data_IF_682135425239
#
_entry.id   IF_682135425239
#
_cell.length_a   1.000
_cell.length_b   1.000
_cell.length_c   1.000
_cell.angle_alpha   90.00
_cell.angle_beta   90.00
_cell.angle_gamma   90.00
#
_symmetry.space_group_name_H-M   'P 1'
#
loop_
_entity.id
_entity.type
_entity.pdbx_description
1 polymer ?
#
# COMPACT_ATOMS: atom_id res chain seq x y z
N UNK A 1 1.64 25.22 -5.95
CA UNK A 1 2.33 23.54 -6.21
C UNK A 1 3.16 23.82 -4.59
N UNK A 2 3.16 22.33 -3.71
CA UNK A 2 4.12 22.00 -2.81
C UNK A 2 4.84 21.06 -3.29
N UNK A 3 6.29 20.85 -3.13
CA UNK A 3 7.13 19.99 -3.32
C UNK A 3 7.48 19.14 -2.01
N UNK A 4 7.15 17.68 -1.79
CA UNK A 4 7.37 16.45 -0.71
C UNK A 4 8.76 16.32 -1.37
N UNK A 5 9.93 16.38 -0.28
CA UNK A 5 10.89 15.54 -0.47
C UNK A 5 10.87 14.30 0.48
N UNK A 6 11.32 13.30 -0.04
CA UNK A 6 11.59 12.07 0.64
C UNK A 6 12.43 12.11 1.89
N UNK A 7 13.40 12.84 2.28
CA UNK A 7 14.18 13.52 3.57
C UNK A 7 12.90 13.81 4.37
N UNK A 8 12.09 14.13 3.78
CA UNK A 8 10.99 14.39 5.04
C UNK A 8 9.35 14.17 5.27
N UNK A 9 10.03 12.85 5.19
CA UNK A 9 8.86 11.39 5.04
C UNK A 9 8.64 10.74 6.04
N UNK A 10 7.66 10.75 6.83
CA UNK A 10 7.38 9.86 7.96
C UNK A 10 7.27 8.11 7.60
N UNK A 11 8.42 7.54 8.37
CA UNK A 11 8.42 6.30 8.19
C UNK A 11 7.84 5.01 9.32
N UNK A 12 7.25 4.32 8.95
CA UNK A 12 6.29 3.72 10.30
C UNK A 12 6.27 2.46 10.17
N UNK A 13 7.04 1.09 11.08
CA UNK A 13 6.79 -0.28 10.83
C UNK A 13 5.73 -0.48 11.09
N UNK A 14 5.03 -1.89 10.41
CA UNK A 14 3.91 -2.56 10.11
C UNK A 14 3.92 -3.04 11.99
N UNK A 15 2.53 -2.87 12.56
CA UNK A 15 2.60 -3.75 13.75
C UNK A 15 2.81 -5.35 13.97
N UNK A 16 3.29 -6.04 12.96
CA UNK A 16 3.42 -7.74 12.58
C UNK A 16 4.68 -7.32 12.61
N UNK A 17 5.56 -6.35 12.60
CA UNK A 17 7.01 -6.47 11.88
C UNK A 17 7.20 -7.12 10.26
N UNK A 18 6.21 -7.33 9.74
CA UNK A 18 6.23 -7.23 8.40
C UNK A 18 6.68 -6.99 7.28
N UNK A 19 7.29 -5.32 7.39
CA UNK A 19 7.61 -4.31 6.57
C UNK A 19 7.38 -3.05 7.29
N UNK A 20 7.68 -1.86 6.08
CA UNK A 20 7.17 -0.57 7.05
C UNK A 20 6.41 0.28 5.85
N UNK A 21 5.44 1.44 6.14
CA UNK A 21 4.70 2.25 5.64
C UNK A 21 5.67 3.64 5.72
N UNK A 22 6.13 4.10 4.41
CA UNK A 22 6.61 5.62 4.34
C UNK A 22 5.21 6.33 3.87
N UNK A 23 5.11 7.24 4.60
CA UNK A 23 3.66 8.24 4.22
C UNK A 23 4.10 9.52 3.19
N UNK A 24 3.50 9.61 1.90
CA UNK A 24 3.71 10.80 1.30
C UNK A 24 3.10 11.91 1.35
N UNK A 25 1.69 11.93 1.00
CA UNK A 25 0.70 12.76 1.24
C UNK A 25 -0.46 11.71 2.08
N UNK A 26 -1.09 12.99 2.56
CA UNK A 26 -2.51 12.32 3.08
C UNK A 26 -3.48 13.43 3.03
N UNK A 27 -4.87 13.62 3.21
CA UNK A 27 -5.70 14.53 3.04
C UNK A 27 -7.20 13.66 4.00
N UNK A 28 -7.27 14.43 5.09
CA UNK A 28 -7.35 16.52 5.06
C UNK A 28 -5.92 15.76 5.74
N UNK A 29 -5.13 16.93 5.69
CA UNK A 29 -3.56 16.84 6.52
C UNK A 29 -3.91 16.78 8.04
N UNK A 30 -3.35 16.28 7.72
CA UNK A 30 -3.17 14.82 9.36
C UNK A 30 -3.91 13.74 9.79
N UNK A 31 -4.95 13.41 8.98
CA UNK A 31 -5.98 12.40 8.86
C UNK A 31 -5.01 11.22 9.24
N UNK A 32 -5.61 10.15 9.83
CA UNK A 32 -5.45 8.97 10.36
C UNK A 32 -5.86 7.64 9.49
N UNK A 33 -5.50 6.60 9.36
CA UNK A 33 -5.95 5.25 8.77
C UNK A 33 -7.41 5.64 8.80
N UNK A 34 -8.14 6.09 9.36
CA UNK A 34 -9.49 5.96 9.69
C UNK A 34 -10.85 6.92 8.84
N UNK A 35 -9.80 7.82 8.59
CA UNK A 35 -10.54 8.98 8.59
C UNK A 35 -9.74 10.26 7.10
N UNK A 36 -9.06 9.33 6.11
CA UNK A 36 -8.42 10.17 5.47
C UNK A 36 -9.34 9.81 4.32
N UNK A 37 -9.80 11.16 3.43
CA UNK A 37 -10.08 10.54 2.14
C UNK A 37 -9.29 10.09 0.84
N UNK A 38 -7.97 10.65 1.10
CA UNK A 38 -6.60 9.39 0.11
C UNK A 38 -5.44 9.70 0.67
N UNK A 39 -4.76 8.57 0.42
CA UNK A 39 -3.50 8.56 0.94
C UNK A 39 -2.04 8.01 -0.29
N UNK A 40 -1.46 8.23 -0.09
CA UNK A 40 -0.50 8.04 -0.73
C UNK A 40 0.70 7.72 -0.37
N UNK A 41 1.61 6.41 -0.61
CA UNK A 41 1.89 6.18 0.32
C UNK A 41 2.89 4.53 -0.19
N UNK A 42 4.33 4.41 0.29
CA UNK A 42 5.54 3.63 -0.27
C UNK A 42 5.39 2.53 1.04
N UNK A 43 5.35 1.07 0.70
CA UNK A 43 5.31 0.38 1.91
C UNK A 43 6.49 -0.21 1.01
N UNK A 44 7.17 -0.57 2.17
CA UNK A 44 8.46 -1.98 1.92
C UNK A 44 7.94 -3.22 2.45
N UNK A 45 7.75 -4.08 2.13
CA UNK A 45 7.02 -5.87 2.00
C UNK A 45 8.27 -6.53 2.20
N UNK A 46 7.99 -7.24 3.87
CA UNK A 46 9.55 -8.32 4.04
C UNK A 46 8.99 -9.52 4.58
N UNK A 47 7.73 -9.50 4.71
CA UNK A 47 6.90 -10.46 5.11
C UNK A 47 6.22 -11.24 3.94
N UNK A 48 5.86 -12.47 3.90
CA UNK A 48 4.33 -12.51 3.55
C UNK A 48 3.52 -12.37 4.34
N UNK A 49 2.28 -11.67 4.12
CA UNK A 49 1.26 -11.35 4.99
C UNK A 49 0.31 -10.72 4.25
N UNK A 50 -1.41 -10.25 5.55
CA UNK A 50 -2.17 -9.65 5.14
C UNK A 50 -2.24 -8.50 4.84
N UNK A 51 -2.66 -7.83 3.94
CA UNK A 51 -3.11 -6.55 4.09
C UNK A 51 -3.95 -5.92 4.82
N UNK A 52 -3.65 -4.43 5.30
CA UNK A 52 -4.60 -3.91 5.98
C UNK A 52 -6.12 -3.82 5.38
N UNK A 53 -6.94 -4.26 6.08
CA UNK A 53 -7.94 -3.52 5.51
C UNK A 53 -8.90 -2.01 5.61
N UNK A 54 -9.64 -1.88 4.44
CA UNK A 54 -9.70 0.00 4.34
C UNK A 54 -11.11 0.27 3.88
N UNK A 55 -12.17 0.15 4.70
CA UNK A 55 -13.69 0.21 4.07
C UNK A 55 -14.03 1.04 3.25
N UNK A 56 -14.32 0.69 2.74
CA UNK A 56 -15.02 1.94 1.20
C UNK A 56 -13.89 2.96 0.29
N UNK A 57 -12.64 1.68 0.60
CA UNK A 57 -11.29 2.72 -0.17
C UNK A 57 -11.01 1.90 -1.24
N UNK A 58 -11.46 2.65 -2.45
CA UNK A 58 -10.13 2.00 -3.73
C UNK A 58 -9.04 2.08 -3.33
N UNK A 59 -8.15 1.06 -3.44
CA UNK A 59 -6.44 0.77 -3.65
C UNK A 59 -6.31 0.90 -4.76
N UNK A 60 -4.50 1.25 -5.76
CA UNK A 60 -4.04 1.10 -6.46
C UNK A 60 -2.81 0.87 -5.87
N UNK A 61 -1.84 -0.39 -6.84
CA UNK A 61 -0.59 -0.97 -6.02
C UNK A 61 -0.01 -0.83 -7.37
N UNK A 62 1.62 -0.41 -7.33
CA UNK A 62 2.24 -0.70 -8.49
C UNK A 62 3.68 -0.70 -7.37
N UNK A 63 4.48 -1.71 -7.69
CA UNK A 63 5.87 -2.81 -7.54
C UNK A 63 6.91 -1.23 -8.36
N UNK A 64 7.53 -0.56 -6.58
CA UNK A 64 8.65 0.13 -7.21
C UNK A 64 10.14 -0.55 -7.74
N UNK A 65 10.45 -1.55 -6.64
CA UNK A 65 11.24 -2.03 -6.67
C UNK A 65 11.72 -3.87 -6.20
N UNK A 66 12.07 -4.79 -6.72
CA UNK A 66 12.08 -5.83 -6.04
C UNK A 66 12.31 -6.67 -6.86
N UNK A 67 11.71 -8.34 -6.91
CA UNK A 67 11.41 -9.33 -7.82
C UNK A 67 9.73 -9.41 -8.22
N UNK A 68 9.11 -8.87 -7.49
CA UNK A 68 8.03 -8.83 -7.43
C UNK A 68 6.79 -9.39 -6.01
N UNK A 69 5.75 -8.95 -6.49
CA UNK A 69 4.73 -9.32 -5.25
C UNK A 69 3.68 -10.62 -5.81
N UNK A 70 3.23 -11.31 -4.97
CA UNK A 70 2.28 -12.34 -5.60
C UNK A 70 1.00 -11.89 -4.85
N UNK A 71 -0.32 -11.57 -5.22
CA UNK A 71 -1.45 -11.00 -4.52
C UNK A 71 -2.46 -11.52 -4.51
N UNK A 72 -2.48 -12.47 -3.63
CA UNK A 72 -4.29 -13.27 -3.35
C UNK A 72 -5.55 -12.08 -2.94
N UNK A 73 -6.18 -12.10 -3.57
CA UNK A 73 -7.49 -11.26 -3.82
C UNK A 73 -8.38 -11.92 -3.39
N UNK A 74 -9.61 -12.37 -2.53
CA UNK A 74 -10.32 -12.73 -2.50
C UNK A 74 -11.42 -12.73 -3.69
N UNK A 75 -11.82 -13.62 -4.26
CA UNK A 75 -12.86 -13.78 -5.41
C UNK A 75 -11.89 -13.20 -6.90
N UNK A 76 -10.94 -13.04 -6.95
CA UNK A 76 -10.01 -12.55 -8.25
C UNK A 76 -9.17 -13.84 -8.66
N UNK A 77 -8.36 -14.18 -9.47
CA UNK A 77 -7.19 -14.89 -9.92
C UNK A 77 -6.11 -14.22 -8.56
N UNK A 78 -5.06 -15.12 -8.57
CA UNK A 78 -3.77 -14.48 -8.13
C UNK A 78 -3.36 -13.70 -8.94
N UNK A 79 -2.13 -12.85 -8.65
CA UNK A 79 -2.04 -11.61 -9.88
C UNK A 79 -0.26 -11.29 -9.11
N UNK A 80 0.56 -11.70 -10.07
CA UNK A 80 1.84 -11.36 -9.78
C UNK A 80 1.98 -10.02 -10.24
N UNK A 81 2.95 -9.43 -9.02
CA UNK A 81 3.58 -7.65 -9.75
C UNK A 81 4.95 -7.60 -9.95
N UNK A 82 5.32 -6.86 -10.84
CA UNK A 82 6.54 -6.89 -11.17
C UNK A 82 6.92 -5.23 -11.12
N UNK A 83 7.84 -4.36 -11.34
CA UNK A 83 8.38 -3.53 -11.87
C UNK A 83 8.01 -3.04 -12.91
N UNK A 84 7.59 -4.05 -14.10
CA UNK A 84 7.23 -3.72 -15.37
C UNK A 84 5.74 -4.28 -15.16
N UNK A 85 4.68 -4.27 -14.69
CA UNK A 85 4.02 -4.50 -14.46
C UNK A 85 2.69 -3.35 -14.31
N UNK A 86 1.46 -3.41 -15.23
CA UNK A 86 0.68 -1.53 -15.08
C UNK A 86 0.02 -1.85 -13.47
N UNK A 87 0.09 -0.64 -12.81
CA UNK A 87 -0.37 -0.75 -11.32
C UNK A 87 -1.85 -1.42 -11.63
N UNK A 88 -1.78 -1.77 -10.22
CA UNK A 88 -3.33 -2.91 -10.05
C UNK A 88 -4.37 -2.15 -9.74
N UNK A 89 -5.54 -2.03 -9.60
CA UNK A 89 -6.68 -1.31 -9.02
C UNK A 89 -7.06 -2.67 -8.36
N UNK A 90 -7.60 -2.83 -6.64
CA UNK A 90 -8.67 -3.18 -5.64
C UNK A 90 -8.94 -2.49 -4.50
N UNK A 91 -10.45 -3.08 -4.33
CA UNK A 91 -11.04 -2.59 -3.33
C UNK A 91 -10.36 -2.92 -2.19
N UNK A 92 -10.17 -1.74 -1.33
CA UNK A 92 -9.37 -2.09 -0.27
C UNK A 92 -9.87 -2.74 1.07
N UNK A 93 -11.39 -2.75 1.04
CA UNK A 93 -12.21 -3.74 2.06
C UNK A 93 -11.99 -5.16 1.77
N UNK A 94 -12.08 -5.83 0.49
CA UNK A 94 -11.53 -6.99 0.42
C UNK A 94 -10.55 -8.22 0.96
N UNK A 95 -10.38 -8.65 1.47
CA UNK A 95 -8.84 -9.56 2.14
C UNK A 95 -8.10 -10.00 1.24
N UNK A 96 -6.93 -9.40 1.20
CA UNK A 96 -6.23 -9.63 0.04
C UNK A 96 -4.71 -9.85 1.20
N UNK A 97 -3.42 -10.31 0.49
CA UNK A 97 -2.53 -10.77 0.90
C UNK A 97 -1.31 -10.78 -0.09
N UNK A 98 -0.24 -10.62 0.58
CA UNK A 98 0.99 -10.78 -0.48
C UNK A 98 1.58 -11.78 0.11
N UNK A 99 2.30 -12.46 -1.22
CA UNK A 99 3.25 -14.04 -0.66
C UNK A 99 4.65 -13.52 -1.62
#
# INVERSE_FOLDING_TARGET
MRILRAAGYRVMPWKNGGGTTTEIAVSPDGAGLEDFDWRISIARVETSGPFSSFAGVDRTLSVLEGDGIMLDITSRPPARLTPASAPLPFPGDVPTRAT
#
